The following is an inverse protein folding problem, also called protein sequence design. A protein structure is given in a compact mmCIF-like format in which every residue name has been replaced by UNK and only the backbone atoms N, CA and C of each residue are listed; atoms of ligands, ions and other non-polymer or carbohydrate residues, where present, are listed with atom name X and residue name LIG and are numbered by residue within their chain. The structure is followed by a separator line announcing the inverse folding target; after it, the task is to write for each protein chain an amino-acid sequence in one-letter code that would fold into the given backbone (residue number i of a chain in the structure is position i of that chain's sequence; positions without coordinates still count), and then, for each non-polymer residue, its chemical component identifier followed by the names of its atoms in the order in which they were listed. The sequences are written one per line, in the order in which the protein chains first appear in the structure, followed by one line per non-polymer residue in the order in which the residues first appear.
data_IF_038654470350
#
_entry.id   IF_038654470350
#
_cell.length_a   1.000
_cell.length_b   1.000
_cell.length_c   1.000
_cell.angle_alpha   90.00
_cell.angle_beta   90.00
_cell.angle_gamma   90.00
#
_symmetry.space_group_name_H-M   'P 1'
#
loop_
_entity.id
_entity.type
_entity.pdbx_description
1 polymer ?
#
# COMPACT_ATOMS: atom_id res chain seq x y z
N UNK A 1 -7.21 -2.27 1.22
CA UNK A 1 -8.64 -1.82 0.67
C UNK A 1 -10.05 -1.43 1.55
N UNK A 2 -9.83 -2.19 3.11
CA UNK A 2 -10.63 -1.55 4.04
C UNK A 2 -10.04 -0.43 4.24
N UNK A 3 -9.23 0.16 5.17
CA UNK A 3 -9.31 1.26 5.44
C UNK A 3 -9.55 2.45 4.36
N UNK A 4 -9.18 2.35 2.92
CA UNK A 4 -9.69 3.39 1.75
C UNK A 4 -11.05 3.43 1.84
N UNK A 5 -11.48 2.37 2.08
CA UNK A 5 -13.04 2.01 1.87
C UNK A 5 -13.98 2.94 3.05
N UNK A 6 -13.79 2.81 4.55
CA UNK A 6 -14.05 3.05 5.43
C UNK A 6 -13.57 4.93 5.64
N UNK A 7 -12.20 5.12 5.01
CA UNK A 7 -12.07 6.64 4.65
C UNK A 7 -12.96 7.28 3.36
N UNK A 8 -12.92 6.85 2.48
CA UNK A 8 -14.29 6.91 1.67
C UNK A 8 -15.55 7.65 2.70
N UNK A 9 -16.14 6.66 3.11
CA UNK A 9 -17.43 6.65 3.37
C UNK A 9 -17.16 7.40 4.98
N UNK A 10 -16.16 8.16 5.41
CA UNK A 10 -16.00 9.37 6.92
C UNK A 10 -15.81 10.35 5.71
N UNK A 11 -15.21 10.65 4.58
CA UNK A 11 -14.87 11.65 4.06
C UNK A 11 -15.66 12.30 3.11
N UNK A 12 -16.18 11.55 2.64
CA UNK A 12 -16.82 11.92 1.02
C UNK A 12 -18.14 11.24 1.34
N UNK A 13 -18.47 10.72 2.40
CA UNK A 13 -19.81 10.46 3.03
C UNK A 13 -20.95 9.30 1.88
N UNK A 14 -19.84 8.91 1.29
CA UNK A 14 -20.09 7.63 0.44
C UNK A 14 -20.62 6.28 0.96
N UNK A 15 -21.44 5.80 1.23
CA UNK A 15 -22.00 4.67 2.09
C UNK A 15 -21.11 3.49 1.26
N UNK A 16 -20.50 2.64 2.21
CA UNK A 16 -19.25 1.89 2.22
C UNK A 16 -19.75 0.35 1.39
N UNK A 17 -21.76 0.59 0.57
CA UNK A 17 -21.90 -0.61 -0.25
C UNK A 17 -22.03 -0.17 -1.53
N UNK A 18 -22.00 1.17 -1.65
CA UNK A 18 -21.98 2.08 -3.00
C UNK A 18 -20.57 2.11 -3.75
N UNK A 19 -19.51 2.41 -3.06
CA UNK A 19 -18.02 1.96 -3.12
C UNK A 19 -18.11 0.91 -3.97
N UNK A 20 -17.34 0.72 -5.17
CA UNK A 20 -16.82 -0.30 -5.66
C UNK A 20 -15.89 -0.91 -5.30
N UNK A 21 -15.77 -2.32 -5.61
CA UNK A 21 -14.55 -2.64 -5.25
C UNK A 21 -13.61 -3.84 -6.08
N UNK A 22 -12.71 -3.77 -6.64
CA UNK A 22 -12.38 -4.89 -7.84
C UNK A 22 -10.93 -5.40 -7.16
N UNK A 23 -10.85 -6.63 -6.41
CA UNK A 23 -9.83 -7.09 -5.61
C UNK A 23 -10.43 -8.25 -4.50
N UNK A 24 -9.86 -9.02 -3.84
CA UNK A 24 -9.90 -9.93 -3.44
C UNK A 24 -10.89 -11.30 -3.81
N UNK A 25 -10.49 -11.70 -5.29
CA UNK A 25 -12.21 -12.19 -5.42
C UNK A 25 -13.40 -11.55 -5.53
N UNK A 26 -13.54 -10.17 -5.14
CA UNK A 26 -14.67 -9.59 -5.86
C UNK A 26 -14.44 -8.75 -6.80
N UNK A 27 -15.48 -8.61 -8.54
CA UNK A 27 -15.69 -7.79 -9.02
C UNK A 27 -16.73 -7.03 -9.51
N UNK A 28 -16.98 -5.95 -8.34
CA UNK A 28 -18.18 -5.02 -8.99
C UNK A 28 -17.54 -3.39 -8.71
N UNK A 29 -17.34 -2.86 -10.06
CA UNK A 29 -17.58 -1.98 -10.14
C UNK A 29 -18.73 -0.71 -9.36
N UNK A 30 -18.07 -0.14 -9.06
CA UNK A 30 -19.23 1.11 -8.53
C UNK A 30 -19.42 2.32 -9.36
N UNK A 31 -20.52 2.94 -9.02
CA UNK A 31 -21.35 4.41 -9.87
C UNK A 31 -20.22 5.59 -9.79
N UNK A 32 -19.48 6.36 -8.23
CA UNK A 32 -19.05 7.13 -7.97
C UNK A 32 -17.50 6.90 -7.90
N UNK A 33 -17.58 5.23 -7.32
CA UNK A 33 -15.66 5.28 -6.99
C UNK A 33 -15.54 3.90 -6.95
N UNK A 34 -14.39 3.13 -7.39
CA UNK A 34 -14.46 1.86 -7.10
C UNK A 34 -12.51 2.20 -6.78
N UNK A 35 -12.57 1.17 -5.65
CA UNK A 35 -10.78 0.64 -5.11
C UNK A 35 -11.04 -0.62 -6.02
N UNK A 36 -9.26 -0.81 -6.48
CA UNK A 36 -8.65 -1.65 -6.99
C UNK A 36 -7.35 -1.70 -6.76
N UNK A 37 -6.77 -3.04 -6.61
CA UNK A 37 -5.97 -3.59 -6.57
C UNK A 37 -5.11 -4.19 -8.11
N UNK A 38 -3.91 -3.71 -8.01
CA UNK A 38 -3.49 -3.78 -9.46
C UNK A 38 -2.98 -5.46 -9.98
N UNK A 39 -3.65 -6.48 -8.97
CA UNK A 39 -3.32 -8.01 -9.15
C UNK A 39 -4.41 -8.47 -9.90
N UNK A 40 -5.53 -7.76 -9.39
CA UNK A 40 -6.73 -7.79 -9.82
C UNK A 40 -7.27 -7.17 -11.05
N UNK A 41 -6.64 -5.75 -11.32
CA UNK A 41 -7.37 -4.98 -12.42
C UNK A 41 -6.29 -5.75 -13.83
N UNK A 42 -5.16 -6.28 -13.37
CA UNK A 42 -4.37 -7.06 -14.31
C UNK A 42 -5.34 -8.32 -15.34
N UNK A 43 -5.69 -9.17 -13.93
CA UNK A 43 -6.88 -10.43 -14.57
C UNK A 43 -7.95 -9.69 -14.84
N UNK A 44 -8.75 -8.65 -14.66
CA UNK A 44 -9.81 -8.34 -15.27
C UNK A 44 -9.66 -7.54 -16.41
N UNK A 45 -9.01 -6.79 -16.62
CA UNK A 45 -8.65 -6.06 -18.07
C UNK A 45 -8.12 -7.46 -19.00
N UNK A 46 -7.48 -8.65 -18.84
CA UNK A 46 -6.79 -9.31 -19.34
C UNK A 46 -8.70 -10.57 -19.92
N UNK A 47 -9.24 -10.53 -19.06
CA UNK A 47 -10.68 -11.29 -19.26
C UNK A 47 -11.78 -10.61 -19.70
N UNK A 48 -11.54 -9.62 -19.52
CA UNK A 48 -12.89 -8.31 -20.02
C UNK A 48 -12.37 -7.96 -21.49
N UNK A 49 -12.90 -8.10 -22.84
CA UNK A 49 -12.56 -7.40 -24.17
C UNK A 49 -13.03 -6.27 -24.19
N UNK A 50 -13.40 -5.09 -22.70
CA UNK A 50 -14.46 -5.18 -22.99
C UNK A 50 -13.83 -2.87 -22.75
N UNK A 51 -13.53 -2.38 -23.33
CA UNK A 51 -13.19 -1.04 -23.82
C UNK A 51 -13.78 -0.17 -23.17
N UNK A 52 -15.09 -0.09 -22.31
CA UNK A 52 -15.92 0.21 -21.53
C UNK A 52 -15.92 0.16 -20.44
N UNK A 53 -14.78 -0.47 -19.56
CA UNK A 53 -14.79 -0.49 -18.48
C UNK A 53 -13.79 0.46 -18.32
N UNK A 54 -11.97 0.10 -18.89
CA UNK A 54 -11.61 1.46 -19.35
C UNK A 54 -11.23 2.63 -19.51
N UNK A 55 -12.88 2.89 -20.34
CA UNK A 55 -13.31 3.85 -20.66
C UNK A 55 -14.53 4.64 -19.56
N UNK A 56 -14.46 3.89 -18.67
CA UNK A 56 -15.53 4.18 -17.42
C UNK A 56 -15.02 5.23 -16.88
N UNK A 57 -13.75 5.41 -16.04
CA UNK A 57 -12.89 5.98 -15.34
C UNK A 57 -12.25 7.11 -15.90
N UNK A 58 -12.86 8.54 -15.42
CA UNK A 58 -12.20 9.86 -16.00
C UNK A 58 -10.83 10.07 -15.17
N UNK A 59 -10.87 9.37 -14.14
CA UNK A 59 -9.77 10.00 -12.78
C UNK A 59 -9.10 8.97 -12.22
N UNK A 60 -7.86 8.39 -12.15
CA UNK A 60 -7.60 7.38 -11.56
C UNK A 60 -6.13 8.11 -10.36
N UNK A 61 -6.39 7.27 -9.43
CA UNK A 61 -5.43 7.88 -8.38
C UNK A 61 -4.63 6.64 -7.34
N UNK A 62 -3.52 6.87 -7.82
CA UNK A 62 -2.80 5.47 -7.58
C UNK A 62 -1.79 5.89 -6.08
N UNK A 63 -2.36 4.96 -5.05
CA UNK A 63 -1.37 4.72 -3.76
C UNK A 63 -0.17 4.37 -4.16
N UNK A 64 0.44 4.46 -3.28
CA UNK A 64 2.17 3.93 -3.19
C UNK A 64 2.83 3.87 -5.05
N UNK A 65 2.57 4.50 -5.30
CA UNK A 65 2.85 5.42 -7.06
C UNK A 65 4.13 4.89 -7.42
N UNK A 66 5.42 4.90 -6.52
CA UNK A 66 6.55 4.45 -6.90
C UNK A 66 6.60 3.20 -7.63
N UNK A 67 5.59 2.18 -7.60
CA UNK A 67 5.89 0.83 -7.64
C UNK A 67 5.64 0.87 -9.28
N UNK A 68 4.89 1.58 -9.80
CA UNK A 68 4.30 2.05 -11.66
C UNK A 68 5.72 1.99 -12.75
N UNK A 69 7.22 2.28 -12.19
CA UNK A 69 7.86 1.33 -12.85
C UNK A 69 8.22 -0.02 -13.04
N UNK A 70 7.48 -1.11 -12.63
CA UNK A 70 6.93 -2.14 -12.58
C UNK A 70 6.47 -2.33 -14.13
N UNK A 71 7.09 -3.58 -14.97
CA UNK A 71 6.24 -3.54 -16.30
C UNK A 71 4.64 -3.90 -16.03
N UNK A 72 4.37 -4.78 -15.29
CA UNK A 72 2.91 -4.78 -15.19
C UNK A 72 1.87 -3.91 -14.28
N UNK A 73 2.67 -3.05 -13.53
CA UNK A 73 1.82 -1.75 -13.40
C UNK A 73 1.69 -0.94 -14.43
N UNK A 74 2.55 -0.71 -14.98
CA UNK A 74 2.39 0.31 -16.25
C UNK A 74 1.41 -0.24 -17.45
N UNK A 75 1.89 -1.72 -18.13
CA UNK A 75 0.86 -2.25 -18.96
C UNK A 75 -0.48 -2.51 -18.58
N UNK A 76 -0.84 -1.78 -17.30
CA UNK A 76 -2.16 -2.16 -16.72
C UNK A 76 -3.00 -0.61 -16.75
N UNK A 77 -1.81 0.10 -16.05
CA UNK A 77 -2.56 1.81 -15.74
C UNK A 77 -2.83 2.65 -17.45
N UNK A 78 -2.03 1.79 -18.81
CA UNK A 78 -1.85 2.70 -19.63
C UNK A 78 -3.19 1.81 -20.17
N UNK A 79 -3.34 1.24 -20.47
CA UNK A 79 -5.12 0.78 -20.86
C UNK A 79 -6.28 1.77 -20.27
N UNK A 80 -6.08 2.74 -19.26
CA UNK A 80 -7.17 3.35 -18.95
C UNK A 80 -7.11 3.99 -19.60
N UNK A 81 -8.38 4.62 -20.13
CA UNK A 81 -8.96 6.04 -21.06
C UNK A 81 -8.90 7.22 -20.04
N UNK A 82 -7.73 7.67 -19.04
CA UNK A 82 -8.55 8.51 -17.78
C UNK A 82 -7.94 9.84 -18.41
N UNK A 83 -8.62 11.10 -18.29
CA UNK A 83 -8.04 12.67 -18.33
C UNK A 83 -7.36 12.70 -17.26
N UNK A 84 -7.57 12.42 -16.33
CA UNK A 84 -6.79 12.88 -14.70
C UNK A 84 -6.15 11.42 -14.12
N UNK A 85 -4.56 11.79 -13.92
CA UNK A 85 -4.04 10.92 -13.66
C UNK A 85 -2.97 11.17 -12.07
N UNK A 86 -3.36 10.48 -10.83
CA UNK A 86 -2.35 11.56 -10.06
C UNK A 86 -1.77 9.99 -9.54
N UNK A 87 -0.51 10.22 -8.49
CA UNK A 87 -0.35 9.27 -7.73
C UNK A 87 0.22 9.55 -6.26
N UNK A 88 0.27 8.72 -5.42
CA UNK A 88 0.53 9.26 -4.07
C UNK A 88 1.75 8.29 -4.01
N UNK A 89 2.44 9.30 -3.02
CA UNK A 89 3.58 8.21 -2.45
C UNK A 89 4.67 8.49 -1.36
N UNK A 90 5.04 8.74 -0.31
CA UNK A 90 6.18 9.02 0.62
C UNK A 90 7.70 8.80 -0.06
N UNK A 91 7.82 7.69 -1.10
CA UNK A 91 9.03 7.70 -1.49
C UNK A 91 9.32 7.21 -3.23
N UNK A 92 9.22 9.58 -3.70
CA UNK A 92 9.08 9.46 -5.07
C UNK A 92 10.18 8.51 -5.30
N UNK A 93 11.56 8.30 -5.07
CA UNK A 93 12.75 8.47 -5.87
C UNK A 93 13.24 7.18 -5.28
N UNK A 94 13.35 6.36 -6.19
CA UNK A 94 14.01 5.10 -5.79
C UNK A 94 15.81 5.28 -6.12
N UNK A 95 16.39 4.62 -5.16
CA UNK A 95 17.89 4.76 -5.26
C UNK A 95 18.78 4.34 -6.69
N UNK A 96 17.76 4.41 -7.84
CA UNK A 96 18.51 3.64 -9.12
C UNK A 96 17.34 4.30 -10.20
N UNK A 97 17.82 3.82 -11.18
CA UNK A 97 17.70 4.52 -12.38
C UNK A 97 16.25 4.42 -13.19
N UNK A 98 15.44 3.78 -12.33
CA UNK A 98 13.87 4.05 -12.55
C UNK A 98 13.06 4.64 -12.39
N UNK A 99 14.05 5.91 -11.04
CA UNK A 99 12.82 6.77 -10.27
C UNK A 99 12.66 7.79 -11.69
N UNK A 100 13.06 7.74 -12.86
CA UNK A 100 12.54 8.74 -14.00
C UNK A 100 11.54 8.30 -14.89
N UNK A 101 11.29 7.13 -14.32
CA UNK A 101 10.13 6.40 -15.57
C UNK A 101 8.71 6.79 -14.92
N UNK A 102 8.61 7.48 -13.53
CA UNK A 102 7.33 7.61 -12.29
C UNK A 102 6.77 8.70 -13.80
N UNK A 103 7.76 9.78 -13.73
CA UNK A 103 7.72 11.58 -14.02
C UNK A 103 7.12 11.06 -16.16
N UNK A 104 7.47 10.44 -16.37
CA UNK A 104 7.00 9.83 -17.43
C UNK A 104 5.60 9.17 -18.14
N UNK A 105 4.98 8.72 -16.85
CA UNK A 105 3.90 7.96 -16.41
C UNK A 105 3.10 8.61 -16.02
N UNK A 106 2.64 9.64 -14.77
CA UNK A 106 2.43 10.13 -14.08
C UNK A 106 2.38 12.01 -14.47
N UNK A 107 3.75 12.25 -15.08
CA UNK A 107 4.03 13.86 -14.72
C UNK A 107 4.95 13.81 -13.68
N UNK A 108 5.10 15.60 -13.27
CA UNK A 108 5.99 16.10 -12.82
C UNK A 108 5.41 16.03 -11.15
N UNK A 109 6.18 16.40 -9.95
CA UNK A 109 5.88 16.44 -8.85
C UNK A 109 5.05 17.91 -8.73
N UNK A 110 3.77 17.62 -8.43
CA UNK A 110 2.85 19.05 -8.22
C UNK A 110 3.32 19.46 -6.85
N UNK A 111 3.54 18.72 -5.62
CA UNK A 111 3.13 18.97 -4.07
C UNK A 111 4.00 17.47 -3.24
N UNK A 112 5.40 18.43 -2.63
CA UNK A 112 6.16 18.03 -2.24
C UNK A 112 5.89 18.20 -0.03
N UNK A 113 5.42 17.47 0.71
CA UNK A 113 5.40 17.62 2.10
C UNK A 113 6.62 16.98 2.31
N UNK A 114 8.28 17.81 2.95
CA UNK A 114 8.84 17.70 3.83
C UNK A 114 8.48 17.55 5.50
N UNK A 115 8.91 16.22 5.79
CA UNK A 115 8.79 16.29 7.15
C UNK A 115 8.90 17.19 8.35
N UNK A 116 10.33 18.13 7.88
CA UNK A 116 9.97 19.41 8.95
C UNK A 116 9.24 20.26 8.58
N UNK A 117 8.08 20.45 7.70
CA UNK A 117 6.95 21.41 7.61
C UNK A 117 5.56 20.40 8.33
N UNK A 118 6.02 19.31 8.86
CA UNK A 118 5.25 18.52 10.02
C UNK A 118 5.63 18.36 11.20
N UNK A 119 6.54 19.27 11.95
CA UNK A 119 6.91 19.32 13.13
C UNK A 119 6.32 20.28 13.48
N UNK A 120 4.85 19.91 14.00
CA UNK A 120 4.72 20.20 15.43
C UNK A 120 4.30 18.77 16.33
N UNK A 121 3.95 17.46 15.17
CA UNK A 121 4.11 16.37 16.15
C UNK A 121 5.28 15.82 16.22
N UNK A 122 4.95 14.70 17.74
CA UNK A 122 5.78 14.12 18.43
C UNK A 122 6.83 13.23 17.29
N UNK A 123 8.16 13.01 17.53
CA UNK A 123 9.06 12.38 16.47
C UNK A 123 8.71 10.72 16.92
N UNK A 124 7.87 9.94 16.21
CA UNK A 124 8.58 8.78 16.56
C UNK A 124 9.58 7.90 17.37
N UNK A 125 9.52 7.37 18.21
CA UNK A 125 10.50 6.75 19.17
C UNK A 125 10.84 5.52 18.52
N UNK A 126 11.76 5.31 17.32
CA UNK A 126 12.13 3.82 17.30
C UNK A 126 12.92 2.77 18.51
N UNK A 127 12.29 1.87 18.62
CA UNK A 127 12.86 1.26 19.70
C UNK A 127 13.12 -0.41 18.76
N UNK A 128 14.42 -0.56 18.50
CA UNK A 128 14.85 -1.84 18.20
C UNK A 128 15.13 -2.98 19.19
N UNK A 129 14.68 -4.22 18.77
CA UNK A 129 14.72 -5.39 19.45
C UNK A 129 15.26 -6.42 19.07
N UNK A 130 16.62 -6.73 19.55
CA UNK A 130 17.29 -7.97 18.85
C UNK A 130 16.25 -9.22 19.03
N UNK A 131 16.72 -10.30 18.34
CA UNK A 131 16.38 -11.81 18.77
C UNK A 131 17.65 -12.47 18.44
N UNK A 132 17.36 -13.55 19.43
CA UNK A 132 18.63 -14.83 19.02
C UNK A 132 18.60 -15.22 17.89
N UNK A 133 16.86 -15.25 16.76
CA UNK A 133 17.21 -16.41 15.75
C UNK A 133 18.44 -15.33 15.09
N UNK A 134 18.43 -16.73 14.43
CA UNK A 134 19.67 -16.41 13.11
C UNK A 134 19.48 -17.91 12.45
N UNK A 135 19.21 -17.52 10.72
CA UNK A 135 18.56 -18.10 9.89
C UNK A 135 20.12 -17.50 8.91
N UNK A 136 20.81 -18.09 8.21
CA UNK A 136 21.23 -18.73 6.93
C UNK A 136 19.90 -18.05 6.11
N UNK A 137 20.23 -16.79 5.56
CA UNK A 137 19.11 -16.12 4.71
C UNK A 137 20.07 -15.57 3.39
N UNK A 138 19.87 -15.61 2.02
CA UNK A 138 20.24 -15.27 1.21
C UNK A 138 18.84 -14.87 0.33
N UNK A 139 18.66 -13.19 0.10
CA UNK A 139 17.78 -12.88 -0.25
C UNK A 139 17.54 -12.76 -2.18
N UNK A 140 18.67 -13.14 -2.63
CA UNK A 140 18.94 -13.71 -4.41
C UNK A 140 18.23 -15.46 -4.20
N UNK A 141 18.88 -16.28 -3.38
CA UNK A 141 18.36 -17.69 -3.85
C UNK A 141 17.38 -18.02 -2.99
N UNK A 142 16.81 -17.25 -1.62
CA UNK A 142 16.29 -18.34 -0.97
C UNK A 142 14.85 -17.70 -0.95
N UNK A 143 13.55 -18.60 -1.21
CA UNK A 143 12.53 -17.99 -0.83
C UNK A 143 11.92 -17.37 0.11
N UNK A 144 11.06 -15.90 0.37
CA UNK A 144 10.82 -15.44 1.45
C UNK A 144 9.81 -16.14 2.41
N UNK A 145 8.59 -16.17 1.92
CA UNK A 145 7.62 -17.56 2.40
C UNK A 145 8.98 -18.81 3.28
N UNK A 146 9.96 -19.45 3.08
CA UNK A 146 10.53 -20.47 4.22
C UNK A 146 10.82 -19.58 5.71
N UNK A 147 11.73 -18.71 5.05
CA UNK A 147 11.97 -17.04 6.37
C UNK A 147 10.84 -16.73 7.37
N UNK A 148 9.37 -16.70 6.65
CA UNK A 148 8.39 -15.75 7.26
C UNK A 148 8.03 -17.42 7.99
N UNK A 149 7.94 -18.16 7.83
CA UNK A 149 7.10 -19.50 8.55
C UNK A 149 8.18 -19.64 9.56
N UNK A 150 9.73 -19.28 9.63
CA UNK A 150 10.40 -19.75 10.74
C UNK A 150 10.17 -18.45 11.56
N UNK A 151 10.18 -17.79 10.83
CA UNK A 151 9.85 -16.40 12.04
C UNK A 151 8.49 -16.01 13.24
N UNK A 152 7.22 -16.90 11.82
CA UNK A 152 6.00 -17.01 13.00
C UNK A 152 6.19 -17.98 13.67
N UNK A 153 6.87 -19.22 13.50
CA UNK A 153 7.25 -20.04 14.27
C UNK A 153 8.48 -20.07 15.64
N UNK A 154 9.03 -19.15 15.53
CA UNK A 154 10.18 -18.44 16.65
C UNK A 154 9.42 -18.21 18.04
N UNK A 155 9.47 -19.79 19.11
CA UNK A 155 8.74 -19.08 20.12
C UNK A 155 9.13 -18.16 21.32
N UNK A 156 10.39 -18.14 20.95
CA UNK A 156 11.64 -16.99 21.85
C UNK A 156 10.98 -15.32 21.95
N UNK A 157 11.08 -15.00 20.20
CA UNK A 157 11.10 -14.04 19.47
C UNK A 157 9.08 -13.98 20.32
N UNK A 158 8.17 -14.93 19.35
CA UNK A 158 7.16 -14.85 20.29
C UNK A 158 6.44 -14.17 21.69
N UNK A 159 7.78 -15.15 22.70
CA UNK A 159 7.78 -14.61 23.58
C UNK A 159 8.45 -13.17 24.17
N UNK A 160 9.40 -12.58 23.61
CA UNK A 160 9.74 -11.47 23.48
C UNK A 160 8.32 -10.17 23.41
N UNK A 161 7.89 -10.96 21.98
CA UNK A 161 6.86 -9.63 21.81
C UNK A 161 5.52 -9.66 22.73
N UNK A 162 5.24 -10.86 23.17
CA UNK A 162 4.26 -11.19 24.56
C UNK A 162 4.70 -10.08 25.60
N UNK A 163 6.09 -9.93 26.03
CA UNK A 163 6.33 -9.63 27.55
C UNK A 163 6.21 -7.95 26.56
N UNK A 164 6.93 -7.51 25.75
CA UNK A 164 6.99 -6.44 25.29
C UNK A 164 5.13 -5.88 25.15
N UNK A 165 4.58 -6.63 24.69
CA UNK A 165 3.06 -6.06 24.75
C UNK A 165 2.90 -5.53 26.32
N UNK A 166 3.14 -6.88 27.03
CA UNK A 166 2.22 -6.99 28.32
C UNK A 166 2.74 -5.68 29.35
N UNK A 167 4.32 -5.48 28.89
CA UNK A 167 4.88 -4.18 29.87
C UNK A 167 4.49 -2.83 29.24
N UNK A 168 3.95 -2.87 27.98
CA UNK A 168 3.52 -1.40 27.38
C UNK A 168 1.78 -1.42 28.51
N UNK A 169 1.16 -2.47 28.09
CA UNK A 169 -0.11 -2.40 28.69
C UNK A 169 -0.05 -2.01 29.79
N UNK A 170 0.95 -2.25 30.86
CA UNK A 170 1.19 -1.94 32.07
C UNK A 170 1.84 -0.33 32.62
N UNK A 171 2.57 0.04 31.73
CA UNK A 171 3.12 1.24 31.37
C UNK A 171 1.97 2.07 31.09
N UNK A 172 0.81 2.29 30.29
CA UNK A 172 -0.12 2.79 29.85
C UNK A 172 -0.74 2.81 31.29
N UNK A 173 -1.70 1.93 31.60
CA UNK A 173 -2.47 1.77 32.89
C UNK A 173 -1.24 2.56 33.80
N UNK A 174 -0.36 2.42 34.35
CA UNK A 174 0.07 3.44 34.90
C UNK A 174 0.05 4.83 35.06
N UNK A 175 0.39 5.32 33.24
CA UNK A 175 -0.07 6.72 33.08
C UNK A 175 -1.14 7.54 33.16
N UNK A 176 -2.33 6.68 33.74
CA UNK A 176 -4.14 7.51 34.20
C UNK A 176 -3.84 7.21 35.43
N UNK A 177 -2.96 7.12 35.90
CA UNK A 177 -3.09 7.45 37.99
C UNK A 177 -1.75 8.58 38.01
#
# INVERSE_FOLDING_TARGET
MEQWAERIATFLGIPTHEIGKIGQGKYKPGKLITLATIQSLVKTIANTSNSDFTSSFGTILIDECHHIPAETYRSTIQQFNSYYQYGFTATPFRKYDDGKLIFIHLGDVITEISSQQVTKSPQPRIVIRDTSLDVPYNQKTDQFETLSKILVHDSERNSLISKIYLKNLATESASWY
#
